data_IF_725622658512
#
_entry.id   IF_725622658512
#
_cell.length_a   1.000
_cell.length_b   1.000
_cell.length_c   1.000
_cell.angle_alpha   90.00
_cell.angle_beta   90.00
_cell.angle_gamma   90.00
#
_symmetry.space_group_name_H-M   'P 1'
#
loop_
_entity.id
_entity.type
_entity.pdbx_description
1 polymer ?
#
# COMPACT_ATOMS: atom_id res chain seq x y z
N UNK A 1 -12.05 -3.33 -31.79
CA UNK A 1 -10.60 -3.72 -31.02
C UNK A 1 -10.93 -4.84 -30.35
N UNK A 2 -10.52 -6.12 -30.77
CA UNK A 2 -10.81 -6.97 -30.04
C UNK A 2 -9.70 -7.65 -28.78
N UNK A 3 -10.42 -7.52 -27.83
CA UNK A 3 -10.15 -7.48 -26.51
C UNK A 3 -9.08 -8.99 -26.50
N UNK A 4 -7.66 -8.96 -26.28
CA UNK A 4 -7.00 -9.80 -26.23
C UNK A 4 -7.19 -10.42 -25.24
N UNK A 5 -8.28 -10.70 -24.38
CA UNK A 5 -7.96 -11.46 -23.03
C UNK A 5 -6.87 -12.36 -23.39
N UNK A 6 -5.75 -12.56 -22.31
CA UNK A 6 -4.85 -13.50 -22.17
C UNK A 6 -5.35 -14.90 -22.04
N UNK A 7 -4.51 -16.06 -22.96
CA UNK A 7 -5.05 -17.03 -22.16
C UNK A 7 -4.82 -17.44 -20.93
N UNK A 8 -5.70 -18.69 -20.71
CA UNK A 8 -5.75 -19.39 -19.38
C UNK A 8 -4.55 -19.87 -18.29
N UNK A 9 -3.32 -19.77 -19.14
CA UNK A 9 -2.24 -20.24 -19.06
C UNK A 9 -1.22 -19.08 -18.16
N UNK A 10 -1.37 -18.12 -19.68
CA UNK A 10 -0.74 -16.76 -19.82
C UNK A 10 -1.03 -16.03 -18.64
N UNK A 11 -2.57 -16.27 -17.81
CA UNK A 11 -3.55 -15.43 -16.81
C UNK A 11 -2.95 -15.82 -15.59
N UNK A 12 -2.48 -17.31 -15.42
CA UNK A 12 -1.81 -18.04 -14.40
C UNK A 12 -0.28 -17.82 -13.48
N UNK A 13 0.32 -17.29 -15.38
CA UNK A 13 1.75 -16.90 -15.33
C UNK A 13 2.06 -15.66 -14.71
N UNK A 14 1.55 -14.27 -15.06
CA UNK A 14 1.38 -13.09 -14.73
C UNK A 14 0.80 -13.30 -13.19
N UNK A 15 -0.19 -13.35 -12.76
CA UNK A 15 -0.80 -13.84 -11.25
C UNK A 15 0.84 -14.02 -10.53
N UNK A 16 1.04 -15.25 -10.79
CA UNK A 16 2.21 -16.37 -10.37
C UNK A 16 3.35 -14.76 -9.89
N UNK A 17 3.95 -14.14 -11.27
CA UNK A 17 4.55 -13.72 -11.22
C UNK A 17 4.41 -12.06 -9.97
N UNK A 18 3.06 -11.57 -10.30
CA UNK A 18 2.78 -10.59 -9.42
C UNK A 18 2.64 -11.12 -8.22
N UNK A 19 2.36 -12.04 -7.60
CA UNK A 19 2.52 -12.46 -6.16
C UNK A 19 3.93 -12.65 -6.10
N UNK A 20 5.10 -12.98 -6.47
CA UNK A 20 6.91 -13.18 -6.18
C UNK A 20 6.67 -11.67 -5.89
N UNK A 21 6.61 -10.48 -7.29
CA UNK A 21 7.27 -9.31 -7.23
C UNK A 21 6.61 -8.74 -5.69
N UNK A 22 5.24 -8.67 -5.53
CA UNK A 22 4.79 -8.32 -4.12
C UNK A 22 5.27 -8.87 -3.20
N UNK A 23 6.24 -10.23 -3.01
CA UNK A 23 6.87 -10.56 -1.55
C UNK A 23 6.08 -11.32 -1.11
N UNK A 24 4.73 -11.65 -1.82
CA UNK A 24 3.53 -12.79 -1.06
C UNK A 24 3.91 -13.94 -1.41
N UNK A 25 4.90 -14.71 -2.21
CA UNK A 25 5.11 -15.87 -2.56
C UNK A 25 6.05 -16.21 -1.20
N UNK A 26 5.62 -17.90 -1.02
CA UNK A 26 6.30 -18.41 0.26
C UNK A 26 8.08 -18.49 0.14
N UNK A 27 8.26 -17.93 0.90
CA UNK A 27 10.19 -18.25 1.32
C UNK A 27 9.97 -19.54 0.97
N UNK A 28 11.53 -20.05 0.43
CA UNK A 28 11.88 -21.24 0.62
C UNK A 28 12.64 -21.43 2.22
N UNK A 29 11.92 -22.36 3.33
CA UNK A 29 12.85 -22.08 3.98
C UNK A 29 11.49 -21.83 5.63
N UNK A 30 10.95 -23.22 6.39
CA UNK A 30 9.91 -22.51 6.93
C UNK A 30 10.39 -21.68 8.35
N UNK A 31 10.79 -20.31 8.60
CA UNK A 31 11.08 -19.76 9.92
C UNK A 31 11.10 -18.20 9.41
N UNK A 32 10.47 -17.39 9.86
CA UNK A 32 10.96 -16.25 10.24
C UNK A 32 12.22 -15.81 10.29
N UNK A 33 12.78 -15.88 9.19
CA UNK A 33 14.21 -15.09 9.13
C UNK A 33 14.69 -14.07 8.24
N UNK A 34 14.99 -13.05 8.52
CA UNK A 34 15.34 -12.04 7.56
C UNK A 34 16.59 -12.47 6.84
N UNK A 35 16.60 -12.84 5.80
CA UNK A 35 17.23 -13.25 5.00
C UNK A 35 17.66 -11.64 4.52
N UNK A 36 18.63 -11.10 5.11
CA UNK A 36 19.45 -9.58 5.11
C UNK A 36 20.68 -10.37 4.52
N UNK A 37 21.07 -10.01 3.42
CA UNK A 37 22.11 -10.40 2.87
C UNK A 37 23.08 -9.80 3.98
N UNK A 38 23.94 -10.80 4.18
CA UNK A 38 25.51 -11.02 5.29
C UNK A 38 25.59 -9.83 6.49
N UNK A 39 24.48 -9.50 7.11
CA UNK A 39 24.75 -8.92 8.09
C UNK A 39 22.97 -8.77 9.11
N UNK A 40 23.65 -9.01 10.75
CA UNK A 40 22.69 -8.77 11.41
C UNK A 40 21.51 -7.94 12.14
N UNK A 41 20.95 -7.80 10.57
CA UNK A 41 19.69 -6.39 11.13
C UNK A 41 18.79 -6.87 11.47
N UNK A 42 17.70 -5.82 12.27
CA UNK A 42 16.75 -5.86 13.37
C UNK A 42 15.60 -6.52 12.36
N UNK A 43 14.39 -7.01 13.15
CA UNK A 43 13.29 -7.40 12.33
C UNK A 43 12.65 -5.79 11.85
N UNK A 44 12.47 -4.81 12.58
CA UNK A 44 11.93 -3.34 11.98
C UNK A 44 12.81 -2.89 10.92
N UNK A 45 13.81 -3.25 10.54
CA UNK A 45 14.72 -3.13 9.31
C UNK A 45 14.22 -3.66 8.29
N UNK A 46 13.80 -5.16 8.71
CA UNK A 46 13.45 -5.96 7.27
C UNK A 46 12.10 -5.90 7.07
N UNK A 47 11.75 -5.35 8.03
CA UNK A 47 10.33 -4.23 7.63
C UNK A 47 10.34 -3.44 6.78
N UNK A 48 11.34 -2.08 6.99
CA UNK A 48 11.63 -1.05 6.35
C UNK A 48 12.19 -1.70 5.18
N UNK A 49 12.94 -2.10 4.79
CA UNK A 49 13.13 -2.69 3.57
C UNK A 49 12.35 -3.18 3.22
N UNK A 50 11.09 -4.24 3.42
CA UNK A 50 10.16 -4.80 2.65
C UNK A 50 9.02 -3.63 2.08
N UNK A 51 8.71 -2.79 3.21
CA UNK A 51 8.13 -1.46 2.92
C UNK A 51 8.63 -0.56 1.78
N UNK A 52 10.18 -0.24 1.61
CA UNK A 52 11.01 0.81 0.73
C UNK A 52 10.60 -0.35 -0.70
N UNK A 53 10.53 -1.86 -0.83
CA UNK A 53 10.63 -2.38 -1.58
C UNK A 53 9.38 -2.23 -2.51
N UNK A 54 8.45 -2.31 -1.81
CA UNK A 54 6.89 -2.01 -2.46
C UNK A 54 6.90 -0.38 -2.69
N UNK A 55 7.39 0.47 -2.61
CA UNK A 55 7.52 2.12 -2.25
C UNK A 55 6.07 2.43 -1.22
N UNK A 56 5.36 2.26 -1.76
CA UNK A 56 3.96 2.62 -1.19
C UNK A 56 2.65 1.39 -0.27
N UNK A 57 2.52 1.32 0.31
CA UNK A 57 1.29 -0.16 0.94
C UNK A 57 -0.04 1.08 1.38
N UNK A 58 -0.95 0.77 0.85
CA UNK A 58 -1.94 1.66 1.33
C UNK A 58 -2.82 1.43 2.58
N UNK A 59 -3.01 2.27 3.50
CA UNK A 59 -3.25 2.39 4.78
C UNK A 59 -4.27 3.06 5.27
N UNK A 60 -4.53 3.34 4.19
CA UNK A 60 -6.43 4.29 4.91
C UNK A 60 -6.91 3.52 5.28
N UNK A 61 -6.90 2.21 5.72
CA UNK A 61 -7.63 1.27 6.76
C UNK A 61 -6.38 0.59 7.27
N UNK A 62 -5.96 1.41 8.39
CA UNK A 62 -4.77 1.10 9.48
C UNK A 62 -4.86 -0.27 9.05
N UNK A 63 -5.60 -1.13 9.79
CA UNK A 63 -5.70 -2.30 9.95
C UNK A 63 -5.30 -2.86 9.04
N UNK A 64 -5.82 -3.15 7.70
CA UNK A 64 -4.96 -3.43 6.04
C UNK A 64 -3.78 -3.35 6.14
N UNK A 65 -3.43 -2.07 6.11
CA UNK A 65 -2.12 -1.40 6.28
C UNK A 65 -0.69 -2.52 6.46
N UNK A 66 -1.37 -2.66 8.21
CA UNK A 66 -0.18 -3.36 8.89
C UNK A 66 -0.41 -4.58 8.52
N UNK A 67 -0.89 -5.29 8.07
CA UNK A 67 -1.41 -6.81 7.67
C UNK A 67 -0.81 -7.21 6.51
N UNK A 68 -0.52 -5.70 5.25
CA UNK A 68 -0.55 -6.07 3.85
C UNK A 68 1.03 -6.26 4.52
N UNK A 69 1.53 -5.47 4.88
CA UNK A 69 3.39 -5.47 5.83
C UNK A 69 3.33 -6.82 6.41
N UNK A 70 2.94 -7.53 7.47
CA UNK A 70 2.71 -8.58 7.88
C UNK A 70 2.69 -9.73 7.15
N UNK A 71 1.91 -9.74 6.36
CA UNK A 71 1.78 -11.15 5.19
C UNK A 71 2.70 -11.04 4.20
N UNK A 72 3.72 -9.98 3.46
CA UNK A 72 4.98 -9.60 3.07
C UNK A 72 5.89 -10.62 4.05
N UNK A 73 6.33 -10.10 5.42
CA UNK A 73 7.86 -10.03 6.09
C UNK A 73 7.36 -11.32 6.90
N UNK A 74 6.24 -11.99 7.22
CA UNK A 74 6.31 -12.33 8.56
C UNK A 74 5.98 -12.29 9.78
N UNK A 75 6.62 -10.78 10.11
CA UNK A 75 6.28 -10.00 11.43
C UNK A 75 5.12 -9.83 11.88
N UNK A 76 5.26 -9.86 13.33
CA UNK A 76 3.97 -9.74 14.20
C UNK A 76 3.51 -8.35 14.09
N UNK A 77 2.89 -7.44 14.45
CA UNK A 77 1.91 -6.67 14.69
C UNK A 77 3.01 -5.80 15.49
N UNK A 78 3.32 -6.04 16.68
CA UNK A 78 4.12 -5.24 17.17
C UNK A 78 5.63 -5.08 16.66
N UNK A 79 6.06 -5.80 15.96
CA UNK A 79 7.44 -5.96 15.09
C UNK A 79 6.82 -4.22 14.16
N UNK A 80 6.04 -4.19 13.46
CA UNK A 80 5.67 -3.47 12.26
C UNK A 80 5.55 -2.04 13.35
N UNK A 81 4.74 -2.39 14.70
CA UNK A 81 4.44 -0.82 15.57
C UNK A 81 5.85 -0.35 15.72
N UNK A 82 7.06 -1.58 16.13
CA UNK A 82 8.24 -0.94 16.49
C UNK A 82 9.14 -0.36 15.30
N UNK A 83 8.91 -0.80 14.14
CA UNK A 83 9.34 0.20 13.16
C UNK A 83 9.04 1.24 12.85
N UNK A 84 7.64 1.63 12.99
CA UNK A 84 7.10 3.00 12.76
C UNK A 84 7.47 3.48 14.49
N UNK A 85 7.84 2.96 15.83
CA UNK A 85 8.35 4.17 16.81
C UNK A 85 10.02 4.28 16.52
N UNK A 86 10.71 3.26 16.03
CA UNK A 86 12.00 3.62 15.12
C UNK A 86 11.97 4.16 13.57
N UNK A 87 11.13 4.87 13.80
CA UNK A 87 11.06 5.82 12.59
C UNK A 87 11.61 5.11 11.57
N UNK A 88 11.35 4.21 11.14
CA UNK A 88 11.95 3.83 9.79
C UNK A 88 10.93 3.53 8.90
N UNK A 89 9.67 3.42 9.09
CA UNK A 89 8.39 3.38 8.58
C UNK A 89 7.33 4.37 8.65
N UNK A 90 7.07 5.12 8.14
CA UNK A 90 5.64 5.88 8.64
C UNK A 90 4.12 6.11 7.33
N UNK A 91 3.46 6.32 7.64
CA UNK A 91 2.44 6.87 6.51
C UNK A 91 2.06 8.23 6.27
N UNK A 92 1.96 8.84 5.30
CA UNK A 92 1.42 9.69 4.61
C UNK A 92 0.87 9.86 2.85
N UNK A 93 0.59 10.88 2.72
CA UNK A 93 -0.37 10.64 0.96
C UNK A 93 0.89 11.43 0.11
N UNK A 94 1.27 9.97 -0.28
CA UNK A 94 2.05 10.10 -1.78
C UNK A 94 1.55 10.13 -3.22
N UNK A 95 0.05 9.79 -2.98
CA UNK A 95 -0.39 9.69 -4.19
C UNK A 95 -2.09 9.60 -3.74
N UNK A 96 -2.57 10.13 -5.36
CA UNK A 96 -4.27 9.42 -4.96
C UNK A 96 -5.06 9.85 -3.67
N UNK A 97 -4.40 11.14 -3.07
CA UNK A 97 -5.10 11.15 -1.91
C UNK A 97 -5.79 10.59 -0.76
N UNK A 98 -4.60 9.31 -0.79
CA UNK A 98 -5.34 8.17 0.78
C UNK A 98 -3.38 8.05 1.14
N UNK A 99 -3.84 7.78 1.79
CA UNK A 99 -2.60 6.98 3.31
C UNK A 99 -2.12 5.84 3.06
N UNK A 100 -0.79 5.43 2.80
CA UNK A 100 0.70 4.66 2.76
C UNK A 100 1.67 4.71 3.65
N UNK A 101 1.65 3.19 3.94
CA UNK A 101 2.60 2.85 4.28
C UNK A 101 4.12 2.92 3.49
N UNK A 102 4.84 3.68 4.02
CA UNK A 102 6.18 3.81 2.76
C UNK A 102 7.53 4.00 3.99
N UNK A 103 8.48 3.63 3.57
CA UNK A 103 10.02 3.58 4.14
C UNK A 103 10.31 5.34 4.29
N UNK A 104 10.61 5.77 5.72
CA UNK A 104 10.50 7.32 5.66
C UNK A 104 11.69 8.35 4.51
N UNK A 105 12.37 7.44 4.47
CA UNK A 105 13.23 7.79 3.31
C UNK A 105 12.86 8.02 2.32
N UNK A 106 11.92 7.50 1.93
CA UNK A 106 11.03 7.86 0.73
C UNK A 106 10.20 8.59 0.57
N UNK A 107 9.55 9.06 1.99
CA UNK A 107 8.32 10.16 1.75
C UNK A 107 8.28 11.44 0.93
N UNK A 108 9.61 12.05 1.34
CA UNK A 108 9.47 13.37 1.05
C UNK A 108 9.60 13.43 -0.86
N UNK A 109 10.33 12.75 -1.34
CA UNK A 109 10.59 13.23 -2.84
C UNK A 109 9.40 12.44 -3.48
N UNK A 110 9.02 11.23 -2.85
CA UNK A 110 7.25 10.73 -3.23
C UNK A 110 6.21 11.74 -3.26
N UNK A 111 6.45 12.16 -2.27
CA UNK A 111 4.98 13.18 -2.08
C UNK A 111 5.57 14.58 -3.46
N UNK A 112 6.69 15.20 -3.22
CA UNK A 112 6.94 15.87 -3.91
C UNK A 112 7.03 16.01 -5.43
N UNK A 113 7.34 14.85 -6.20
CA UNK A 113 7.68 14.28 -6.98
C UNK A 113 5.69 14.37 -7.68
N UNK A 114 5.03 13.28 -6.92
CA UNK A 114 3.54 12.91 -7.10
C UNK A 114 2.21 13.88 -6.81
N UNK A 115 2.58 14.80 -6.06
CA UNK A 115 1.87 15.71 -5.66
C UNK A 115 2.01 17.21 -6.15
N UNK A 116 3.25 17.50 -6.89
CA UNK A 116 3.77 19.02 -7.26
C UNK A 116 3.12 19.77 -7.85
N UNK A 117 1.44 18.98 -8.54
CA UNK A 117 0.68 20.14 -9.05
C UNK A 117 -0.63 19.54 -8.57
N UNK A 118 -1.35 20.67 -8.18
CA UNK A 118 -2.86 20.04 -7.49
C UNK A 118 -3.21 19.51 -8.83
N UNK A 119 -3.87 18.67 -8.28
CA UNK A 119 -5.22 18.05 -9.49
C UNK A 119 -6.25 19.16 -9.31
N UNK A 120 -6.15 19.20 -10.74
CA UNK A 120 -7.86 19.81 -10.95
C UNK A 120 -8.80 19.61 -9.61
N UNK A 121 -9.04 18.60 -9.57
CA UNK A 121 -10.03 17.96 -8.54
C UNK A 121 -9.78 18.42 -7.10
N UNK A 122 -8.62 18.79 -6.72
CA UNK A 122 -7.90 19.11 -5.76
C UNK A 122 -7.93 20.30 -5.63
N UNK A 123 -8.03 21.56 -6.63
CA UNK A 123 -8.38 22.91 -6.63
C UNK A 123 -9.82 22.63 -6.47
N UNK A 124 -10.44 22.44 -6.61
CA UNK A 124 -12.18 22.60 -6.86
C UNK A 124 -12.63 22.48 -5.45
N UNK A 125 -12.02 20.92 -5.45
CA UNK A 125 -12.51 20.69 -3.59
C UNK A 125 -11.90 21.77 -2.54
N UNK A 126 -10.79 22.32 -2.83
CA UNK A 126 -10.02 23.62 -1.93
C UNK A 126 -11.21 24.84 -2.35
N UNK A 127 -11.57 25.32 -3.61
CA UNK A 127 -12.21 26.36 -3.70
C UNK A 127 -13.91 26.23 -2.97
N UNK A 128 -14.59 25.22 -3.07
CA UNK A 128 -15.45 24.70 -2.18
C UNK A 128 -15.23 24.88 -0.29
N UNK A 129 -14.08 24.12 0.12
CA UNK A 129 -13.78 24.43 1.36
C UNK A 129 -13.38 25.77 1.36
N UNK A 130 -13.16 26.82 0.57
CA UNK A 130 -12.62 28.16 1.32
C UNK A 130 -10.32 27.82 1.98
N UNK A 131 -10.27 27.03 1.07
CA UNK A 131 -9.02 27.08 1.70
C UNK A 131 -7.86 27.84 0.47
N UNK A 132 -7.95 29.16 0.55
CA UNK A 132 -7.33 29.80 -0.28
C UNK A 132 -5.32 29.90 0.50
N UNK A 133 -4.81 30.07 -0.66
CA UNK A 133 -3.26 30.36 -0.40
C UNK A 133 -2.71 31.17 0.71
N UNK A 134 -3.74 32.25 1.51
CA UNK A 134 -3.38 32.87 2.60
C UNK A 134 -3.51 31.76 3.63
N UNK A 135 -4.83 31.43 3.40
CA UNK A 135 -4.88 29.86 4.56
C UNK A 135 -4.23 28.65 4.99
N UNK A 136 -3.49 28.53 3.57
CA UNK A 136 -2.40 27.47 3.93
C UNK A 136 -1.55 28.12 4.03
N UNK A 137 -0.90 29.37 3.97
CA UNK A 137 0.25 29.23 4.61
C UNK A 137 0.50 29.99 5.60
N UNK A 138 -0.77 30.34 6.43
CA UNK A 138 -0.93 30.47 7.74
C UNK A 138 -1.35 29.23 8.53
N UNK A 139 -2.03 28.41 8.61
CA UNK A 139 -2.21 27.09 8.59
C UNK A 139 -0.61 26.37 8.99
N UNK A 140 0.19 26.29 7.88
CA UNK A 140 1.64 25.96 7.60
C UNK A 140 2.24 26.60 8.69
N UNK A 141 2.41 27.84 8.50
CA UNK A 141 3.24 28.40 9.86
C UNK A 141 2.91 27.95 11.13
N UNK A 142 1.50 28.25 11.54
CA UNK A 142 0.42 27.29 12.97
C UNK A 142 1.77 25.84 13.39
N UNK A 143 1.42 25.13 12.23
CA UNK A 143 1.82 23.44 12.53
C UNK A 143 2.96 23.72 12.75
N UNK A 144 3.62 24.38 11.71
CA UNK A 144 5.36 24.05 11.81
C UNK A 144 5.98 24.78 13.45
N UNK A 145 5.05 25.79 13.91
CA UNK A 145 5.81 26.37 15.01
C UNK A 145 5.37 25.47 16.18
N UNK A 146 4.16 24.99 15.98
CA UNK A 146 3.95 24.02 17.10
C UNK A 146 4.58 22.69 17.24
N UNK A 147 5.03 22.34 15.89
CA UNK A 147 5.45 20.39 16.34
C UNK A 147 6.93 20.78 15.93
N UNK A 148 7.57 22.12 15.92
CA UNK A 148 9.24 22.25 15.51
C UNK A 148 10.00 21.60 17.31
N UNK A 149 10.86 21.28 17.07
CA UNK A 149 11.65 20.56 18.28
C UNK A 149 10.78 19.20 18.71
N UNK A 150 11.02 18.31 17.27
CA UNK A 150 10.55 17.06 17.15
C UNK A 150 9.42 16.70 18.14
N UNK A 151 8.28 17.92 18.10
CA UNK A 151 6.85 17.60 19.03
C UNK A 151 5.55 16.46 18.09
N UNK A 152 5.14 16.23 18.91
CA UNK A 152 3.83 15.92 17.82
C UNK A 152 2.04 16.27 18.77
N UNK A 153 1.50 16.33 16.87
CA UNK A 153 0.25 16.58 17.56
C UNK A 153 -0.73 15.66 17.14
N UNK A 154 -1.60 15.30 18.15
CA UNK A 154 -3.05 14.21 17.31
C UNK A 154 -3.74 15.28 16.46
N UNK A 155 -4.08 14.78 15.78
CA UNK A 155 -5.65 15.12 15.18
C UNK A 155 -6.56 15.98 15.84
N UNK A 156 -7.11 15.78 16.65
CA UNK A 156 -7.95 16.50 17.35
C UNK A 156 -7.25 18.48 17.49
N UNK A 157 -5.90 18.00 17.92
CA UNK A 157 -5.08 18.69 18.92
C UNK A 157 -4.77 19.89 17.80
N UNK A 158 -4.41 19.08 16.60
CA UNK A 158 -4.09 19.90 15.41
C UNK A 158 -5.83 20.73 14.87
N UNK A 159 -6.60 20.44 14.83
CA UNK A 159 -7.82 20.88 14.40
C UNK A 159 -8.03 22.20 15.51
N UNK A 160 -7.96 21.98 16.53
CA UNK A 160 -7.88 23.36 18.22
C UNK A 160 -7.01 23.97 17.88
N UNK A 161 -5.69 23.89 17.14
CA UNK A 161 -4.89 24.61 17.05
C UNK A 161 -5.27 25.72 15.77
N UNK A 162 -5.99 25.18 14.82
CA UNK A 162 -6.53 25.79 13.44
C UNK A 162 -7.64 26.82 13.82
N UNK A 163 -8.36 26.20 15.22
CA UNK A 163 -9.64 26.92 15.47
C UNK A 163 -9.17 28.24 16.09
N UNK A 164 -8.30 27.94 17.38
CA UNK A 164 -8.20 29.10 18.09
C UNK A 164 -7.19 30.17 17.75
N UNK A 165 -7.33 29.90 15.96
CA UNK A 165 -6.22 30.83 15.43
C UNK A 165 -6.59 31.20 14.14
N UNK A 166 -8.43 31.16 14.38
CA UNK A 166 -9.27 32.17 13.39
C UNK A 166 -9.47 31.29 12.15
N UNK A 167 -8.46 29.78 12.05
CA UNK A 167 -9.15 28.71 10.85
C UNK A 167 -9.89 27.99 11.27
N UNK A 168 -10.99 27.94 10.68
CA UNK A 168 -12.19 26.95 10.87
C UNK A 168 -11.71 25.67 10.43
N UNK A 169 -11.81 24.61 11.17
CA UNK A 169 -11.34 23.23 10.58
C UNK A 169 -12.48 22.40 10.25
N UNK A 170 -13.82 22.86 10.08
CA UNK A 170 -14.63 22.06 10.31
C UNK A 170 -15.24 21.97 8.85
N UNK A 171 -16.42 20.81 8.47
CA UNK A 171 -16.89 20.86 7.45
C UNK A 171 -15.34 19.81 6.48
N UNK A 172 -14.59 19.12 7.35
CA UNK A 172 -13.30 18.32 6.54
C UNK A 172 -12.39 19.28 6.13
N UNK A 173 -12.66 20.66 6.45
CA UNK A 173 -11.30 21.74 5.80
C UNK A 173 -10.33 21.35 6.67
N UNK A 174 -10.04 20.86 8.04
CA UNK A 174 -9.12 21.32 8.65
C UNK A 174 -7.85 19.72 8.05
N UNK A 175 -8.97 18.47 7.86
CA UNK A 175 -8.32 17.41 7.32
C UNK A 175 -7.53 17.47 6.45
N UNK A 176 -8.15 18.32 5.19
CA UNK A 176 -7.32 18.74 3.60
C UNK A 176 -6.35 19.38 4.12
N UNK A 177 -6.50 20.34 4.89
CA UNK A 177 -4.84 21.32 5.11
C UNK A 177 -4.41 19.86 5.98
N UNK A 178 -4.26 19.54 6.62
CA UNK A 178 -3.47 18.46 7.40
C UNK A 178 -2.33 17.58 6.27
N UNK A 179 -3.63 17.05 5.17
CA UNK A 179 -3.28 16.35 4.01
C UNK A 179 -2.67 16.85 3.31
N UNK A 180 -2.52 18.40 2.71
CA UNK A 180 -1.85 18.83 1.94
C UNK A 180 -0.66 19.07 2.35
N UNK A 181 -0.32 19.64 4.00
CA UNK A 181 1.12 19.52 4.40
C UNK A 181 1.38 18.02 4.25
N UNK A 182 1.02 17.16 4.24
CA UNK A 182 1.71 15.97 3.95
C UNK A 182 1.72 15.49 2.81
N UNK A 183 0.80 15.98 1.56
CA UNK A 183 1.25 16.00 0.33
C UNK A 183 2.55 16.62 -0.17
N UNK A 184 3.04 17.60 0.47
CA UNK A 184 4.08 18.90 0.57
C UNK A 184 5.16 18.17 0.72
N UNK A 185 5.32 17.60 1.76
CA UNK A 185 6.30 16.46 2.26
C UNK A 185 6.88 17.34 3.85
N UNK A 186 5.52 18.35 3.87
CA UNK A 186 6.48 19.16 5.39
C UNK A 186 6.04 18.61 6.55
N UNK A 187 4.85 17.64 6.49
CA UNK A 187 4.20 16.37 7.36
C UNK A 187 4.21 15.34 7.20
N UNK A 188 4.13 14.12 8.17
CA UNK A 188 3.90 12.77 8.34
C UNK A 188 3.46 12.46 9.51
N UNK A 189 3.14 11.45 9.43
CA UNK A 189 2.07 10.63 10.56
C UNK A 189 3.13 10.00 11.07
N UNK A 190 3.19 10.71 13.08
CA UNK A 190 4.51 10.04 13.75
C UNK A 190 3.21 8.80 14.25
N UNK A 191 4.18 8.41 15.36
CA UNK A 191 3.41 7.10 16.25
C UNK A 191 2.01 7.83 16.91
N UNK A 192 1.12 6.51 17.28
CA UNK A 192 -0.24 6.91 17.64
C UNK A 192 -0.27 7.05 19.10
N UNK A 193 -0.84 8.12 19.89
CA UNK A 193 -1.10 8.45 20.98
C UNK A 193 -2.26 8.11 21.37
N UNK A 194 -2.15 6.99 21.85
CA UNK A 194 -3.30 6.25 22.10
C UNK A 194 -3.39 5.45 21.15
N UNK A 195 -4.58 5.84 20.60
CA UNK A 195 -5.73 5.36 19.15
C UNK A 195 -5.77 6.41 18.48
N UNK A 196 -5.21 7.75 18.68
CA UNK A 196 -4.66 8.87 17.50
C UNK A 196 -3.62 8.56 17.14
N UNK A 197 -3.87 9.03 15.38
CA UNK A 197 -2.82 9.18 14.59
C UNK A 197 -2.04 10.75 15.27
N UNK A 198 -0.97 10.84 14.83
CA UNK A 198 -0.05 12.19 15.75
C UNK A 198 0.22 12.78 13.82
N UNK A 199 0.87 14.03 14.15
CA UNK A 199 1.24 14.57 12.81
C UNK A 199 2.88 15.07 13.65
N UNK A 200 3.93 14.93 12.62
CA UNK A 200 5.18 15.13 13.06
C UNK A 200 5.75 15.94 11.50
N UNK A 201 6.69 16.81 11.85
CA UNK A 201 7.56 17.78 11.44
C UNK A 201 8.09 16.53 10.24
N UNK A 202 8.28 16.30 8.79
CA UNK A 202 9.04 15.25 8.21
C UNK A 202 10.47 15.57 7.91
N UNK A 203 10.94 16.78 8.22
CA UNK A 203 12.43 16.56 8.28
C UNK A 203 13.35 16.63 9.13
N UNK A 204 12.29 16.57 10.60
CA UNK A 204 12.54 16.14 12.04
C UNK A 204 12.58 14.84 12.55
N UNK A 205 11.49 14.28 11.62
CA UNK A 205 11.09 13.08 11.78
C UNK A 205 12.06 12.08 11.54
N UNK A 206 12.48 12.15 10.22
CA UNK A 206 13.38 11.52 9.32
C UNK A 206 14.60 12.21 9.13
N UNK A 207 15.60 11.57 10.18
CA UNK A 207 17.37 12.14 9.77
C UNK A 207 17.69 11.80 8.85
N UNK A 208 17.21 11.29 7.65
CA UNK A 208 18.36 11.05 6.63
C UNK A 208 16.95 10.61 5.69
N UNK A 209 16.46 11.89 4.23
CA UNK A 209 15.88 11.67 3.30
C UNK A 209 17.15 11.26 2.17
N UNK A 210 16.18 10.34 1.21
CA UNK A 210 17.00 10.64 -0.25
C UNK A 210 16.39 11.78 -0.99
N UNK A 211 17.29 12.59 -1.48
CA UNK A 211 16.70 13.67 -2.63
C UNK A 211 17.25 13.83 -3.50
N UNK A 212 16.65 12.82 -4.44
CA UNK A 212 17.18 12.97 -5.86
C UNK A 212 16.24 14.18 -6.71
N UNK A 213 17.56 14.47 -8.11
CA UNK A 213 17.03 14.87 -9.02
C UNK A 213 15.98 14.73 -9.48
N UNK A 214 15.16 15.33 -10.05
CA UNK A 214 13.97 14.94 -10.63
C UNK A 214 13.72 13.45 -11.44
N UNK A 215 14.62 13.74 -12.67
CA UNK A 215 14.64 12.76 -13.18
C UNK A 215 15.25 11.32 -12.59
N UNK A 216 16.45 11.28 -11.70
CA UNK A 216 16.74 10.20 -11.03
C UNK A 216 15.32 9.65 -10.47
N UNK A 217 14.79 10.84 -9.59
CA UNK A 217 13.38 10.34 -9.21
C UNK A 217 12.31 9.23 -9.95
N UNK A 218 12.21 9.84 -11.14
CA UNK A 218 11.40 9.27 -11.90
C UNK A 218 11.20 7.93 -12.38
N UNK A 219 12.84 7.64 -12.55
CA UNK A 219 13.50 6.45 -13.02
C UNK A 219 13.48 5.65 -11.90
N UNK A 220 13.61 5.77 -10.61
CA UNK A 220 13.42 5.29 -9.41
C UNK A 220 12.49 4.42 -9.36
N UNK A 221 11.43 5.56 -9.50
CA UNK A 221 9.76 5.16 -9.33
C UNK A 221 9.70 4.11 -9.86
N UNK A 222 9.58 4.50 -11.90
CA UNK A 222 9.57 3.09 -12.76
C UNK A 222 9.98 2.04 -12.35
N UNK A 223 11.74 2.45 -12.28
CA UNK A 223 12.60 1.11 -11.59
C UNK A 223 11.96 0.28 -10.58
N UNK A 224 11.67 0.74 -9.29
CA UNK A 224 11.02 -0.01 -8.04
C UNK A 224 9.39 -0.64 -8.46
N UNK A 225 8.64 0.30 -9.12
CA UNK A 225 7.64 -0.23 -9.01
C UNK A 225 7.44 -1.19 -9.99
N UNK A 226 8.05 -1.08 -11.03
CA UNK A 226 8.25 -2.77 -12.30
C UNK A 226 8.75 -3.85 -11.15
N UNK A 227 9.92 -3.41 -10.20
CA UNK A 227 10.60 -4.50 -9.69
C UNK A 227 9.41 -5.35 -8.61
N UNK A 228 8.53 -4.50 -7.97
CA UNK A 228 7.26 -4.96 -6.56
C UNK A 228 6.40 -5.04 -7.30
N UNK A 229 6.30 -5.12 -8.41
CA UNK A 229 4.84 -5.16 -9.28
C UNK A 229 4.48 -5.77 -10.47
N UNK A 230 5.76 -6.21 -10.92
CA UNK A 230 5.57 -6.67 -12.26
C UNK A 230 5.44 -8.14 -12.55
N UNK A 231 5.02 -8.55 -13.62
CA UNK A 231 4.65 -7.95 -14.63
C UNK A 231 3.35 -7.29 -14.55
N UNK A 232 3.56 -5.84 -15.47
CA UNK A 232 3.04 -4.78 -15.17
C UNK A 232 2.57 -4.16 -16.83
N UNK A 233 1.84 -3.04 -16.59
CA UNK A 233 1.58 -2.08 -17.96
C UNK A 233 2.02 -0.69 -18.48
N UNK A 234 2.22 -0.03 -18.68
CA UNK A 234 2.45 1.32 -18.69
C UNK A 234 1.08 2.10 -18.22
N UNK A 235 -0.41 1.58 -18.35
CA UNK A 235 -1.25 1.79 -17.63
C UNK A 235 -1.28 1.52 -16.48
N UNK A 236 -0.72 0.36 -15.87
CA UNK A 236 -0.81 0.04 -14.56
C UNK A 236 -0.12 0.80 -14.03
N UNK A 237 1.12 1.49 -14.18
CA UNK A 237 2.34 2.33 -13.77
C UNK A 237 1.38 3.72 -13.31
N UNK A 238 0.59 4.19 -14.35
CA UNK A 238 0.09 5.48 -14.83
C UNK A 238 -1.14 5.44 -13.65
N UNK A 239 -1.83 4.73 -13.34
CA UNK A 239 -3.14 4.43 -12.93
C UNK A 239 -2.84 4.16 -11.05
N UNK A 240 -1.58 3.61 -10.98
CA UNK A 240 -0.98 3.46 -9.62
C UNK A 240 -0.25 4.61 -8.78
N UNK A 241 0.43 5.43 -9.56
CA UNK A 241 0.97 7.04 -9.61
C UNK A 241 -0.25 7.35 -9.55
N UNK A 242 -1.29 8.00 -10.16
CA UNK A 242 -2.23 8.42 -10.01
C UNK A 242 -1.60 9.66 -11.16
N UNK A 243 -0.75 9.41 -12.50
CA UNK A 243 0.11 10.40 -13.10
C UNK A 243 -0.76 10.48 -14.42
N UNK A 244 -0.04 10.88 -15.59
CA UNK A 244 -0.12 10.93 -16.73
C UNK A 244 0.27 9.55 -17.34
N UNK A 245 0.12 9.24 -18.67
CA UNK A 245 0.40 8.40 -19.67
C UNK A 245 1.55 8.87 -19.94
N UNK A 246 2.02 10.34 -20.25
CA UNK A 246 3.44 11.14 -20.69
C UNK A 246 3.77 11.08 -19.79
N UNK A 247 3.78 11.07 -18.52
CA UNK A 247 4.57 10.96 -17.24
C UNK A 247 4.93 9.12 -17.11
N UNK A 248 4.40 8.70 -17.01
CA UNK A 248 4.57 7.09 -16.90
C UNK A 248 5.63 6.61 -18.28
N UNK A 249 5.42 7.23 -19.41
CA UNK A 249 6.10 6.41 -20.26
C UNK A 249 7.62 7.51 -20.38
N UNK A 250 7.79 8.86 -19.95
CA UNK A 250 8.97 9.33 -19.75
C UNK A 250 9.90 8.18 -18.63
N UNK A 251 9.14 8.50 -17.28
CA UNK A 251 9.58 7.78 -16.33
C UNK A 251 10.51 6.46 -16.42
N UNK A 252 9.45 5.05 -17.62
CA UNK A 252 9.86 3.87 -17.58
C UNK A 252 11.25 4.34 -18.38
N UNK A 253 10.86 5.21 -19.90
CA UNK A 253 12.51 5.59 -20.50
C UNK A 253 13.61 5.52 -19.67
N UNK A 254 13.43 6.96 -18.95
CA UNK A 254 14.66 7.00 -17.53
C UNK A 254 15.02 5.71 -16.65
N UNK A 255 14.62 4.83 -17.17
CA UNK A 255 14.50 3.92 -16.18
C UNK A 255 15.52 3.31 -17.10
N UNK A 256 15.60 3.04 -18.28
CA UNK A 256 16.23 2.68 -19.52
C UNK A 256 16.31 1.48 -19.10
N UNK A 257 17.49 0.28 -19.28
CA UNK A 257 17.94 -1.20 -19.07
C UNK A 257 17.03 -2.03 -17.76
N UNK A 258 17.27 -1.34 -16.85
CA UNK A 258 16.32 -1.59 -15.55
C UNK A 258 14.65 -2.00 -15.57
N UNK A 259 14.22 -1.59 -16.88
CA UNK A 259 13.15 -1.54 -17.28
C UNK A 259 12.90 -2.31 -18.36
N UNK A 260 12.40 -3.50 -18.74
CA UNK A 260 12.40 -4.25 -20.56
C UNK A 260 10.80 -4.58 -20.64
N UNK A 261 11.06 -4.61 -21.59
CA UNK A 261 9.54 -5.34 -22.60
C UNK A 261 9.53 -6.84 -23.20
N UNK A 262 8.62 -7.67 -22.13
CA UNK A 262 8.42 -8.74 -22.74
C UNK A 262 6.67 -9.14 -23.06
N UNK A 263 6.78 -9.65 -24.12
CA UNK A 263 5.49 -10.42 -24.74
C UNK A 263 4.67 -11.75 -23.49
N UNK A 264 3.54 -11.54 -23.17
CA UNK A 264 3.40 -12.49 -22.26
C UNK A 264 1.81 -12.75 -22.92
N UNK A 265 1.34 -14.04 -23.33
CA UNK A 265 0.25 -14.08 -23.76
C UNK A 265 -0.46 -13.21 -24.89
N UNK A 266 0.48 -12.71 -25.76
CA UNK A 266 0.14 -12.05 -26.91
C UNK A 266 -0.08 -10.46 -26.20
N UNK A 267 0.22 -9.85 -24.86
CA UNK A 267 0.45 -9.00 -24.70
C UNK A 267 1.56 -8.33 -23.97
N UNK A 268 1.56 -6.67 -24.20
CA UNK A 268 3.20 -6.27 -23.62
C UNK A 268 3.05 -5.97 -22.43
N UNK A 269 4.72 -6.55 -21.70
CA UNK A 269 4.09 -5.97 -20.08
C UNK A 269 5.70 -6.10 -19.72
N UNK A 270 5.82 -4.21 -18.83
CA UNK A 270 6.93 -4.07 -18.53
C UNK A 270 7.45 -5.10 -17.52
N UNK A 271 8.67 -5.21 -17.52
CA UNK A 271 9.14 -6.61 -16.18
C UNK A 271 10.84 -5.95 -16.00
N UNK A 272 11.00 -6.58 -14.73
CA UNK A 272 12.76 -6.22 -14.26
C UNK A 272 13.38 -7.40 -14.35
N UNK A 273 14.70 -7.00 -14.56
CA UNK A 273 15.36 -8.09 -15.14
C UNK A 273 15.52 -9.11 -13.65
N UNK A 274 15.75 -8.73 -12.73
CA UNK A 274 16.55 -8.99 -11.29
C UNK A 274 14.79 -9.11 -10.69
N UNK A 275 13.50 -8.95 -11.38
CA UNK A 275 12.25 -9.59 -10.78
C UNK A 275 12.51 -11.53 -10.19
N UNK A 276 12.13 -11.46 -8.89
CA UNK A 276 11.67 -12.99 -7.94
C UNK A 276 11.49 -13.78 -9.06
N UNK A 277 11.86 -14.97 -8.96
CA UNK A 277 10.72 -16.09 -9.78
C UNK A 277 9.68 -16.13 -9.02
N UNK A 278 8.64 -16.69 -9.59
CA UNK A 278 7.22 -17.33 -9.19
C UNK A 278 7.67 -18.82 -7.90
N UNK A 279 7.35 -19.06 -7.24
CA UNK A 279 7.76 -20.38 -6.23
C UNK A 279 6.40 -21.35 -7.26
N UNK A 280 7.54 -22.33 -6.69
CA UNK A 280 6.88 -23.63 -7.71
C UNK A 280 5.69 -24.10 -7.23
N UNK A 281 5.43 -24.04 -5.48
CA UNK A 281 4.04 -23.91 -4.71
C UNK A 281 3.81 -22.67 -4.54
N UNK A 282 2.55 -22.44 -4.95
CA UNK A 282 1.61 -21.72 -4.41
C UNK A 282 1.03 -21.36 -3.09
N UNK A 283 1.19 -20.96 -2.10
CA UNK A 283 0.07 -21.10 -0.60
C UNK A 283 -1.01 -20.44 -1.06
N UNK A 284 -1.95 -20.55 -0.47
CA UNK A 284 -3.20 -19.60 -0.07
C UNK A 284 -3.25 -18.34 0.92
N UNK A 285 -3.48 -17.11 0.02
CA UNK A 285 -3.51 -16.10 1.38
C UNK A 285 -5.16 -15.73 0.96
N UNK A 286 -4.64 -14.76 2.84
CA UNK A 286 -5.66 -14.08 3.08
C UNK A 286 -5.06 -12.45 3.02
N UNK A 287 -5.27 -11.84 2.18
CA UNK A 287 -4.94 -10.54 1.65
C UNK A 287 -5.63 -9.80 2.04
N UNK A 288 -5.12 -8.48 2.96
CA UNK A 288 -6.32 -7.36 3.43
C UNK A 288 -7.04 -6.53 2.36
N UNK A 289 -8.05 -5.96 2.91
CA UNK A 289 -8.73 -4.96 2.17
C UNK A 289 -7.69 -3.77 1.40
N UNK A 290 -7.74 -3.67 0.05
CA UNK A 290 -6.75 -2.52 -0.43
C UNK A 290 -5.27 -3.25 -0.47
N UNK A 291 -5.51 -4.65 -0.53
CA UNK A 291 -3.92 -4.75 -1.22
C UNK A 291 -3.61 -4.57 -2.36
N UNK A 292 -2.17 -4.30 -2.40
CA UNK A 292 -1.61 -4.21 -3.83
C UNK A 292 -1.69 -4.77 -5.27
N UNK A 293 -1.95 -6.19 -4.66
CA UNK A 293 -2.38 -7.62 -5.31
C UNK A 293 -3.79 -7.15 -6.20
N UNK A 294 -4.34 -6.46 -6.09
CA UNK A 294 -5.61 -5.73 -6.84
C UNK A 294 -4.65 -3.93 -6.90
N UNK A 295 -5.01 -3.44 -5.82
CA UNK A 295 -4.73 -2.42 -6.38
C UNK A 295 -3.23 -1.87 -7.25
N UNK A 296 -2.65 -2.22 -7.06
CA UNK A 296 -1.32 -2.40 -7.82
C UNK A 296 -1.44 -1.98 -9.29
N UNK A 297 -2.58 -2.61 -9.80
CA UNK A 297 -3.24 -2.81 -11.57
C UNK A 297 -4.58 -1.86 -11.71
N UNK A 298 -3.97 -1.51 -12.96
CA UNK A 298 -5.86 -0.86 -13.86
C UNK A 298 -5.84 -2.57 -14.61
N UNK A 299 -5.55 -3.70 -15.24
CA UNK A 299 -5.83 -5.12 -15.62
C UNK A 299 -5.91 -5.80 -14.61
N UNK A 300 -6.63 -6.52 -13.86
CA UNK A 300 -7.04 -7.53 -12.87
C UNK A 300 -7.22 -8.54 -13.38
N UNK A 301 -7.35 -8.74 -14.63
CA UNK A 301 -7.81 -9.70 -15.78
C UNK A 301 -7.27 -11.22 -15.11
N UNK A 302 -6.03 -10.73 -14.89
CA UNK A 302 -4.91 -11.94 -14.41
C UNK A 302 -5.07 -12.89 -13.30
N UNK A 303 -6.21 -11.66 -12.10
CA UNK A 303 -5.85 -12.55 -10.81
C UNK A 303 -7.69 -13.20 -10.47
N UNK A 304 -8.51 -12.38 -11.47
CA UNK A 304 -9.66 -12.35 -11.04
C UNK A 304 -10.55 -12.59 -12.66
N UNK A 305 -11.89 -12.77 -12.61
CA UNK A 305 -12.82 -12.10 -13.91
C UNK A 305 -13.46 -10.96 -13.23
N UNK A 306 -14.32 -10.69 -14.12
CA UNK A 306 -15.70 -9.19 -14.03
C UNK A 306 -16.18 -9.60 -12.62
N UNK A 307 -17.06 -10.97 -13.15
CA UNK A 307 -17.88 -11.14 -12.11
C UNK A 307 -17.60 -11.18 -10.59
N UNK A 308 -15.84 -11.80 -10.74
CA UNK A 308 -15.41 -11.69 -9.32
C UNK A 308 -14.85 -10.38 -9.03
N UNK A 309 -14.77 -9.49 -9.85
CA UNK A 309 -14.59 -8.11 -9.92
C UNK A 309 -15.78 -7.14 -8.72
N UNK A 310 -16.45 -8.02 -9.60
CA UNK A 310 -17.98 -6.87 -8.47
C UNK A 310 -18.47 -8.02 -7.63
N UNK A 311 -17.80 -8.54 -6.90
CA UNK A 311 -17.54 -9.27 -5.79
C UNK A 311 -16.49 -8.86 -4.54
N UNK A 312 -15.73 -8.32 -5.34
CA UNK A 312 -14.89 -7.57 -4.49
C UNK A 312 -14.44 -6.46 -4.55
N UNK A 313 -15.10 -5.59 -5.57
CA UNK A 313 -15.46 -4.45 -5.54
C UNK A 313 -17.15 -4.05 -5.67
N UNK A 314 -17.82 -3.73 -4.58
CA UNK A 314 -19.36 -3.98 -4.66
C UNK A 314 -20.09 -2.39 -5.07
N UNK A 315 -20.27 -2.36 -5.77
CA UNK A 315 -21.40 -0.90 -6.31
C UNK A 315 -19.74 0.18 -6.90
N UNK A 316 -19.11 -0.48 -7.39
CA UNK A 316 -17.70 0.03 -8.05
C UNK A 316 -17.49 1.60 -7.09
N UNK A 317 -17.41 0.94 -6.44
CA UNK A 317 -17.34 2.57 -4.99
C UNK A 317 -16.13 2.60 -4.73
N UNK A 318 -14.92 1.61 -5.28
CA UNK A 318 -13.82 1.83 -5.13
C UNK A 318 -13.02 1.45 -3.75
N UNK A 319 -13.71 0.57 -2.96
CA UNK A 319 -13.90 0.13 -2.14
C UNK A 319 -13.63 -1.65 -2.27
N UNK A 320 -12.54 -2.03 -1.65
CA UNK A 320 -11.75 -3.22 -2.27
C UNK A 320 -11.64 -4.02 -0.90
N UNK A 321 -12.41 -5.67 -1.04
CA UNK A 321 -12.97 -5.62 0.31
C UNK A 321 -11.64 -6.85 0.60
N UNK A 322 -11.13 -7.58 1.35
CA UNK A 322 -10.08 -8.64 1.88
C UNK A 322 -10.54 -10.11 1.22
N UNK A 323 -9.11 -10.61 0.37
CA UNK A 323 -9.53 -11.26 -0.63
C UNK A 323 -8.74 -12.75 -0.51
N UNK A 324 -9.17 -13.74 -0.79
CA UNK A 324 -8.64 -14.74 -0.21
C UNK A 324 -8.03 -15.60 -2.02
N UNK A 325 -6.33 -15.31 -1.68
CA UNK A 325 -5.49 -15.23 -3.24
C UNK A 325 -5.27 -17.22 -3.24
N UNK A 326 -5.32 -18.05 -3.72
CA UNK A 326 -4.84 -19.05 -4.27
C UNK A 326 -4.33 -19.70 -5.68
N UNK A 327 -2.91 -19.43 -5.22
CA UNK A 327 -1.88 -19.56 -7.14
C UNK A 327 -2.35 -18.54 -8.32
N UNK A 328 -2.33 -16.90 -7.23
CA UNK A 328 -2.27 -16.28 -8.19
C UNK A 328 -3.84 -16.06 -8.52
N UNK A 329 -5.20 -16.74 -8.07
CA UNK A 329 -6.19 -16.32 -8.06
C UNK A 329 -6.99 -16.08 -7.14
N UNK A 330 -8.21 -14.78 -7.24
CA UNK A 330 -8.55 -14.45 -6.72
C UNK A 330 -10.16 -15.33 -6.47
N UNK A 331 -10.14 -16.36 -5.42
CA UNK A 331 -11.19 -17.69 -4.82
C UNK A 331 -12.12 -17.15 -4.11
N UNK A 332 -12.15 -15.89 -3.14
CA UNK A 332 -13.39 -15.45 -2.03
C UNK A 332 -12.92 -14.28 -1.52
N UNK A 333 -13.47 -13.81 -1.07
CA UNK A 333 -13.29 -12.82 0.09
C UNK A 333 -13.47 -13.35 1.33
N UNK A 334 -12.97 -12.73 2.56
CA UNK A 334 -13.11 -12.68 3.61
C UNK A 334 -13.33 -11.76 4.81
N UNK A 335 -13.73 -11.83 5.88
CA UNK A 335 -13.88 -10.93 7.02
C UNK A 335 -12.94 -11.02 8.52
N UNK A 336 -13.20 -10.55 9.16
CA UNK A 336 -12.11 -10.42 10.59
C UNK A 336 -13.17 -9.84 11.57
N UNK A 337 -13.42 -10.55 12.87
CA UNK A 337 -14.26 -9.86 14.29
C UNK A 337 -12.51 -9.88 15.34
N UNK A 338 -12.12 -9.25 15.56
CA UNK A 338 -11.14 -9.17 16.95
C UNK A 338 -11.37 -8.92 18.25
N UNK A 339 -12.00 -10.03 18.90
CA UNK A 339 -11.80 -10.31 20.08
C UNK A 339 -10.33 -9.95 21.00
N UNK A 340 -10.75 -9.95 22.15
CA UNK A 340 -9.71 -9.76 23.48
C UNK A 340 -8.74 -11.33 23.29
N UNK A 341 -9.13 -12.29 23.02
CA UNK A 341 -8.30 -13.37 23.14
C UNK A 341 -8.25 -14.41 21.49
N UNK A 342 -9.28 -14.03 20.53
CA UNK A 342 -9.59 -14.75 19.48
C UNK A 342 -9.57 -13.69 18.35
N UNK A 343 -9.34 -13.94 16.91
CA UNK A 343 -9.95 -13.57 15.69
C UNK A 343 -10.86 -14.15 15.14
N UNK A 344 -11.93 -13.87 14.72
CA UNK A 344 -12.84 -14.93 13.97
C UNK A 344 -12.50 -14.12 12.53
N UNK A 345 -12.52 -15.26 11.86
CA UNK A 345 -12.36 -14.65 10.60
C UNK A 345 -13.25 -15.88 9.82
N UNK A 346 -14.55 -15.05 8.58
CA UNK A 346 -15.65 -15.60 7.93
C UNK A 346 -14.96 -15.49 6.74
N UNK A 347 -14.63 -16.74 5.98
CA UNK A 347 -14.25 -17.09 4.62
C UNK A 347 -15.37 -17.23 3.77
N UNK A 348 -15.96 -16.25 2.55
CA UNK A 348 -17.05 -16.65 1.90
C UNK A 348 -16.10 -16.98 0.17
N UNK A 349 -16.52 -17.96 -0.13
CA UNK A 349 -16.30 -18.51 -1.65
C UNK A 349 -16.80 -18.24 -2.30
N UNK A 350 -15.85 -18.22 -3.34
CA UNK A 350 -16.90 -17.82 -4.93
C UNK A 350 -16.86 -19.19 -5.38
N UNK A 351 -16.52 -20.45 -4.76
CA UNK A 351 -17.43 -21.82 -5.66
C UNK A 351 -16.67 -22.36 -4.59
N UNK A 352 -17.50 -24.06 -4.27
CA UNK A 352 -17.06 -24.78 -3.67
C UNK A 352 -15.37 -25.15 -3.46
N UNK A 353 -15.06 -25.00 -2.33
CA UNK A 353 -13.49 -25.09 -1.38
C UNK A 353 -13.12 -26.41 -1.69
N UNK A 354 -11.91 -27.38 -2.33
CA UNK A 354 -11.69 -28.84 -1.67
C UNK A 354 -11.44 -28.79 -0.09
N UNK A 355 -11.11 -30.32 0.30
CA UNK A 355 -10.58 -30.31 1.67
C UNK A 355 -9.34 -29.80 1.87
N UNK A 356 -8.45 -29.75 0.61
CA UNK A 356 -6.96 -29.20 0.79
C UNK A 356 -7.37 -28.01 0.88
N UNK A 357 -8.08 -26.85 -0.11
CA UNK A 357 -8.32 -25.70 -0.10
C UNK A 357 -8.46 -25.36 1.44
N UNK A 358 -9.17 -25.76 2.32
CA UNK A 358 -9.83 -25.57 3.53
C UNK A 358 -8.77 -25.63 4.25
N UNK A 359 -7.97 -26.54 4.59
CA UNK A 359 -6.83 -26.78 5.22
C UNK A 359 -5.69 -25.53 4.95
N UNK A 360 -5.94 -25.27 3.63
CA UNK A 360 -5.03 -24.02 3.74
C UNK A 360 -5.67 -22.57 4.15
N UNK A 361 -6.85 -22.26 4.07
CA UNK A 361 -7.47 -21.36 4.86
C UNK A 361 -7.22 -21.50 6.00
N UNK A 362 -7.10 -22.37 6.97
CA UNK A 362 -7.10 -22.60 7.95
C UNK A 362 -5.34 -22.21 8.89
N UNK A 363 -4.55 -22.74 7.72
CA UNK A 363 -3.23 -22.11 8.10
C UNK A 363 -2.83 -20.78 7.47
N UNK A 364 -3.11 -20.15 6.61
CA UNK A 364 -3.31 -18.79 6.52
C UNK A 364 -4.10 -17.75 7.77
N UNK A 365 -5.08 -18.51 7.85
CA UNK A 365 -5.83 -17.90 9.42
C UNK A 365 -4.99 -17.75 10.34
N UNK A 366 -4.32 -18.67 10.78
CA UNK A 366 -3.30 -19.03 12.01
C UNK A 366 -1.95 -18.11 11.64
N UNK A 367 -1.47 -18.24 10.71
CA UNK A 367 -0.82 -16.85 10.63
C UNK A 367 -1.46 -15.81 10.60
N UNK A 368 -2.70 -15.14 10.46
CA UNK A 368 -3.14 -13.89 10.94
C UNK A 368 -3.30 -13.82 12.18
N UNK A 369 -3.91 -14.78 12.91
CA UNK A 369 -3.76 -14.71 14.41
C UNK A 369 -2.56 -15.02 14.84
N UNK A 370 -1.46 -15.21 14.65
CA UNK A 370 -0.17 -15.11 15.36
C UNK A 370 0.16 -13.81 14.70
N UNK A 371 0.02 -12.98 13.84
CA UNK A 371 0.47 -11.84 13.37
C UNK A 371 -0.12 -10.59 14.33
N UNK A 372 -1.38 -11.27 14.92
CA UNK A 372 -2.16 -10.29 15.89
C UNK A 372 -1.92 -10.65 17.25
N UNK A 373 -1.07 -11.55 17.75
CA UNK A 373 -1.31 -12.42 18.77
C UNK A 373 -2.14 -13.27 19.47
N UNK A 374 -3.14 -13.45 18.42
CA UNK A 374 -4.76 -14.03 18.98
C UNK A 374 -4.92 -15.75 18.32
N UNK A 375 -5.66 -16.21 18.72
CA UNK A 375 -6.26 -17.67 18.36
C UNK A 375 -7.17 -16.96 17.26
N UNK A 376 -6.79 -17.71 16.02
CA UNK A 376 -7.70 -17.58 14.87
C UNK A 376 -8.65 -18.93 14.84
N UNK A 377 -9.87 -18.53 15.06
CA UNK A 377 -11.27 -19.51 14.48
C UNK A 377 -11.71 -19.22 12.86
N UNK A 378 -12.11 -19.98 12.09
CA UNK A 378 -12.11 -20.06 10.22
C UNK A 378 -13.52 -20.49 10.88
N UNK A 379 -14.83 -19.58 9.98
CA UNK A 379 -15.89 -19.78 9.78
C UNK A 379 -15.93 -19.89 7.98
N UNK A 380 -16.55 -20.67 7.29
CA UNK A 380 -16.94 -20.67 5.95
C UNK A 380 -18.41 -19.82 5.64
N UNK A 381 -18.49 -19.04 5.01
CA UNK A 381 -20.03 -18.36 5.27
C UNK A 381 -20.86 -19.23 3.65
N UNK A 382 -21.99 -19.79 3.21
CA UNK A 382 -22.00 -19.94 2.20
C UNK A 382 -21.79 -19.14 1.43
N UNK A 383 -21.81 -19.58 -0.27
CA UNK A 383 -21.60 -18.44 -1.59
C UNK A 383 -22.50 -17.93 -1.62
N UNK A 384 -22.32 -16.64 -1.52
CA UNK A 384 -23.30 -15.86 -1.87
C UNK A 384 -23.88 -15.67 -2.89
N UNK A 385 -25.17 -16.13 -3.14
CA UNK A 385 -25.85 -16.10 -4.12
C UNK A 385 -26.33 -14.72 -4.71
#
# INVERSE_FOLDING_TARGET
>A
MVDLLLRPAARRAVAARRLASLGIAPRVGGGIAPRVGGGAGSVAESVAETVGRQLALQAQDLASGVWSIGVRTGASLRDVESAIEARLITRSWPMRGTLHFMATKDVKWMCQLLNGGAAAATRARFAQLEITDTVLDRGRALVTSALVGGRALSRPAALELFRRNGIHPDGQRGLHLLGRYCQEGLLCQGPAAGRQPTFVLLDEWVPTSWEPEPEEAMAALAERYVLSHGPVTIRDFAGWTGQSLTFARAAVALAGDRVVTEEIGGASHLVHPDAPAPPSRSRLHLLPGFDEFLLGYKDRTAMLTAAQEARVVPGRNGVFLPTVVAQGQVVGTWGRRVGARRVEITVTPFGELSARRRRDVDRAATAYGAFLGLLAQVRFAGPHR
#
